data_IF_133703020643
#
_entry.id   IF_133703020643
#
_cell.length_a   1.000
_cell.length_b   1.000
_cell.length_c   1.000
_cell.angle_alpha   90.00
_cell.angle_beta   90.00
_cell.angle_gamma   90.00
#
_symmetry.space_group_name_H-M   'P 1'
#
loop_
_entity.id
_entity.type
_entity.pdbx_description
1 polymer ?
#
# COMPACT_ATOMS: atom_id res chain seq x y z
N UNK A 1 0.97 -4.83 -11.91
CA UNK A 1 1.96 -4.00 -11.39
C UNK A 1 0.97 -2.44 -11.43
N UNK A 2 0.91 -1.76 -9.93
CA UNK A 2 0.68 -0.60 -9.78
C UNK A 2 2.12 -0.11 -9.65
N UNK A 3 2.41 0.60 -10.53
CA UNK A 3 3.47 1.59 -10.53
C UNK A 3 3.28 2.91 -10.51
N UNK A 4 3.38 3.84 -9.39
CA UNK A 4 3.02 4.92 -9.32
C UNK A 4 4.56 5.75 -9.46
N UNK A 5 5.33 6.14 -11.09
CA UNK A 5 6.77 7.00 -10.59
C UNK A 5 7.51 5.60 -10.87
N UNK A 6 7.51 4.71 -11.42
CA UNK A 6 8.29 3.16 -11.43
C UNK A 6 8.53 2.27 -10.17
N UNK A 7 8.24 2.65 -9.17
CA UNK A 7 7.82 2.08 -7.98
C UNK A 7 6.97 1.14 -7.79
N UNK A 8 7.75 -0.07 -7.71
CA UNK A 8 7.18 -1.14 -7.03
C UNK A 8 7.24 -1.54 -5.56
N UNK A 9 5.94 -2.06 -5.34
CA UNK A 9 6.31 -2.85 -4.04
C UNK A 9 6.19 -4.43 -4.05
N UNK A 10 7.25 -5.52 -3.73
CA UNK A 10 6.85 -6.79 -3.17
C UNK A 10 6.55 -6.76 -2.26
N UNK A 11 5.48 -7.94 -2.61
CA UNK A 11 4.99 -8.74 -1.39
C UNK A 11 4.87 -9.81 -1.50
N UNK A 12 6.06 -10.75 -0.69
CA UNK A 12 5.82 -12.35 -0.34
C UNK A 12 4.82 -12.91 0.34
N UNK A 13 4.48 -13.73 -0.75
CA UNK A 13 2.60 -14.00 -0.33
C UNK A 13 2.58 -16.10 0.56
N UNK A 14 3.98 -16.25 0.80
CA UNK A 14 4.34 -17.45 1.45
C UNK A 14 4.03 -17.56 3.38
N UNK A 15 3.71 -16.60 3.42
CA UNK A 15 3.40 -16.14 5.11
C UNK A 15 4.37 -16.25 6.10
N UNK A 16 5.67 -15.72 5.59
CA UNK A 16 6.77 -15.21 6.09
C UNK A 16 6.52 -13.86 6.92
N UNK A 17 7.09 -13.74 8.53
CA UNK A 17 7.07 -12.41 9.14
C UNK A 17 7.73 -11.61 7.54
N UNK A 18 7.47 -10.28 8.05
CA UNK A 18 8.41 -9.15 7.13
C UNK A 18 9.86 -9.06 7.40
N UNK A 19 10.58 -9.45 5.81
CA UNK A 19 12.39 -9.03 6.25
C UNK A 19 12.38 -7.88 6.71
N UNK A 20 12.13 -7.10 7.23
CA UNK A 20 12.60 -5.61 7.55
C UNK A 20 14.28 -5.82 8.46
N UNK A 21 15.01 -4.90 7.44
CA UNK A 21 16.20 -4.97 8.24
C UNK A 21 16.37 -3.11 8.62
N UNK A 22 16.42 -3.17 9.74
CA UNK A 22 17.25 -1.94 10.42
C UNK A 22 18.30 -1.03 10.07
N UNK A 23 19.27 -2.10 9.31
CA UNK A 23 20.23 -1.10 8.96
C UNK A 23 19.73 -0.81 7.44
N UNK A 24 18.87 -1.79 6.76
CA UNK A 24 18.30 -1.01 5.28
C UNK A 24 17.22 -0.66 5.30
N UNK A 25 16.25 0.85 5.93
CA UNK A 25 15.33 0.82 5.95
C UNK A 25 14.77 0.85 4.39
N UNK A 26 13.73 0.86 4.14
CA UNK A 26 13.16 0.86 2.37
C UNK A 26 11.75 2.00 2.89
N UNK A 27 11.34 2.67 1.87
CA UNK A 27 10.70 3.45 1.30
C UNK A 27 9.32 3.29 1.87
N UNK A 28 9.02 2.18 0.85
CA UNK A 28 7.49 1.33 1.41
C UNK A 28 7.89 0.04 2.00
N UNK A 29 8.79 0.02 2.82
CA UNK A 29 9.05 -0.91 3.94
C UNK A 29 9.53 -2.13 2.58
N UNK A 30 8.85 -3.43 3.77
CA UNK A 30 8.97 -4.92 3.62
C UNK A 30 8.25 -5.60 3.62
N UNK A 31 7.22 -5.93 2.76
CA UNK A 31 5.95 -6.55 2.77
C UNK A 31 6.07 -8.36 2.65
N UNK A 32 5.24 -8.70 3.67
CA UNK A 32 4.82 -9.62 3.99
C UNK A 32 3.37 -10.55 3.87
N UNK A 33 2.86 -11.40 2.97
CA UNK A 33 1.29 -11.86 3.19
C UNK A 33 1.19 -12.71 3.39
N UNK A 34 -0.19 -13.59 3.95
CA UNK A 34 -1.11 -14.89 3.74
C UNK A 34 -1.84 -14.45 3.34
N UNK A 35 -2.87 -15.71 2.67
CA UNK A 35 -4.31 -15.80 2.67
C UNK A 35 -5.13 -16.30 4.37
N UNK A 36 -6.11 -15.75 4.13
CA UNK A 36 -6.73 -15.81 6.00
C UNK A 36 -8.67 -16.06 4.95
N UNK A 37 -8.97 -17.41 4.20
CA UNK A 37 -9.73 -17.63 3.31
C UNK A 37 -9.50 -17.02 2.44
N UNK A 38 -10.77 -15.98 2.10
CA UNK A 38 -10.68 -15.19 0.64
C UNK A 38 -10.18 -13.52 0.65
N UNK A 39 -9.36 -13.91 1.79
CA UNK A 39 -8.65 -12.09 2.51
C UNK A 39 -7.13 -12.29 2.17
N UNK A 40 -6.58 -11.66 1.24
CA UNK A 40 -5.08 -11.45 1.80
C UNK A 40 -4.75 -10.45 2.36
N UNK A 41 -3.98 -10.89 4.13
CA UNK A 41 -3.55 -10.06 4.79
C UNK A 41 -2.25 -9.94 4.67
N UNK A 42 -1.65 -8.40 4.43
CA UNK A 42 -0.52 -7.77 3.91
C UNK A 42 0.22 -7.43 5.63
N UNK A 43 0.99 -7.34 6.37
CA UNK A 43 1.81 -6.77 7.08
C UNK A 43 3.05 -6.12 6.11
N UNK A 44 3.26 -4.82 6.84
CA UNK A 44 4.57 -4.27 6.75
C UNK A 44 5.06 -3.13 7.17
N UNK A 45 6.29 -3.21 7.49
CA UNK A 45 7.22 -2.92 8.87
C UNK A 45 8.44 -2.48 7.88
N UNK A 46 9.23 -1.83 8.66
CA UNK A 46 10.68 -1.68 7.64
C UNK A 46 11.18 0.22 7.17
N UNK A 47 10.12 0.94 7.45
CA UNK A 47 10.18 1.92 6.88
C UNK A 47 11.03 2.84 7.03
N UNK A 48 11.93 3.55 6.11
CA UNK A 48 12.12 4.76 6.38
C UNK A 48 11.34 6.05 7.41
N UNK A 49 12.41 6.38 8.25
CA UNK A 49 12.12 7.45 9.02
C UNK A 49 11.52 8.45 8.40
N UNK A 50 10.85 9.59 8.97
CA UNK A 50 10.77 11.21 7.94
C UNK A 50 9.42 11.33 7.29
N UNK A 51 8.86 9.98 6.69
CA UNK A 51 8.01 10.03 5.72
C UNK A 51 6.47 10.93 6.07
N UNK A 52 5.68 10.98 5.13
CA UNK A 52 4.77 10.91 4.59
C UNK A 52 3.70 9.67 4.05
N UNK A 53 2.83 9.35 4.98
CA UNK A 53 1.65 8.33 4.49
C UNK A 53 1.14 8.49 3.51
N UNK A 54 0.55 9.89 3.61
CA UNK A 54 -0.31 10.44 2.61
C UNK A 54 -0.18 11.61 1.91
N UNK A 55 -1.07 12.31 0.86
CA UNK A 55 -1.05 13.51 0.01
C UNK A 55 -1.17 14.44 1.52
N UNK A 56 -2.01 14.46 2.51
CA UNK A 56 -2.33 15.55 3.34
C UNK A 56 -0.87 15.56 4.31
N UNK A 57 0.08 14.90 4.18
CA UNK A 57 1.00 14.88 5.31
C UNK A 57 1.25 14.36 5.98
N UNK A 58 0.22 13.10 6.53
CA UNK A 58 0.34 12.45 7.69
C UNK A 58 1.67 11.77 7.86
N UNK A 59 2.28 11.92 9.42
CA UNK A 59 3.18 11.03 9.82
C UNK A 59 3.52 9.72 9.27
N UNK A 60 4.62 9.45 9.11
CA UNK A 60 5.02 7.84 8.89
C UNK A 60 6.46 7.57 9.07
N UNK A 61 6.50 7.29 10.54
CA UNK A 61 7.93 6.87 11.55
C UNK A 61 8.41 5.27 10.78
N UNK A 62 9.67 4.69 11.29
CA UNK A 62 10.53 3.79 11.21
C UNK A 62 9.77 2.52 12.08
N UNK A 63 9.07 3.44 12.86
CA UNK A 63 8.22 2.79 14.12
C UNK A 63 6.95 1.88 13.36
N UNK A 64 6.63 2.25 12.42
CA UNK A 64 4.88 1.92 11.59
C UNK A 64 4.87 0.37 11.12
N UNK A 65 3.90 0.02 11.64
CA UNK A 65 3.69 -1.36 11.43
C UNK A 65 2.22 -1.11 10.48
N UNK A 66 2.19 -1.88 8.96
CA UNK A 66 0.35 -1.97 8.68
C UNK A 66 0.51 -2.83 8.24
N UNK A 67 -0.96 -3.35 8.50
CA UNK A 67 -1.89 -4.80 7.96
C UNK A 67 -2.62 -3.80 7.09
N UNK A 68 -2.61 -4.59 6.01
CA UNK A 68 -3.43 -4.22 5.14
C UNK A 68 -4.46 -5.94 4.59
N UNK A 69 -6.13 -5.27 5.04
CA UNK A 69 -6.54 -6.88 4.41
C UNK A 69 -7.65 -6.77 3.16
N UNK A 70 -6.66 -7.47 2.13
CA UNK A 70 -7.30 -7.24 0.74
C UNK A 70 -8.81 -8.60 0.31
N UNK A 71 -9.62 -7.59 -0.03
CA UNK A 71 -11.31 -8.80 0.27
C UNK A 71 -11.86 -8.52 -1.41
N UNK A 72 -11.63 -9.46 -2.23
CA UNK A 72 -12.29 -8.96 -3.67
C UNK A 72 -13.59 -9.80 -3.50
N UNK A 73 -14.53 -8.75 -3.28
CA UNK A 73 -16.17 -8.56 -2.85
C UNK A 73 -16.79 -9.35 -3.99
N UNK A 74 -16.31 -8.73 -5.43
CA UNK A 74 -16.80 -9.44 -6.76
C UNK A 74 -15.65 -9.25 -7.85
N UNK A 75 -16.13 -9.58 -9.05
CA UNK A 75 -15.59 -9.00 -9.97
C UNK A 75 -15.07 -7.71 -10.76
N UNK A 76 -15.80 -6.88 -9.95
CA UNK A 76 -15.52 -5.33 -10.09
C UNK A 76 -15.41 -4.53 -8.75
N UNK A 77 -14.95 -5.09 -7.72
CA UNK A 77 -14.93 -4.68 -6.57
C UNK A 77 -13.98 -4.94 -5.54
N UNK A 78 -12.70 -4.18 -5.25
CA UNK A 78 -11.68 -5.00 -4.08
C UNK A 78 -12.09 -3.90 -3.26
N UNK A 79 -12.30 -4.23 -2.00
CA UNK A 79 -11.91 -3.58 -0.70
C UNK A 79 -10.87 -4.29 0.17
N UNK A 80 -10.26 -2.73 0.51
CA UNK A 80 -9.44 -2.73 1.37
C UNK A 80 -9.18 -1.91 2.86
N UNK A 81 -9.22 -2.98 3.31
CA UNK A 81 -9.30 -1.83 5.15
C UNK A 81 -7.18 -1.86 5.44
N UNK A 82 -7.12 -0.89 5.60
CA UNK A 82 -5.38 -0.69 5.94
C UNK A 82 -5.92 -0.05 7.57
N UNK A 83 -4.99 -0.98 8.35
CA UNK A 83 -4.72 -0.60 9.80
C UNK A 83 -2.83 0.15 10.17
N UNK A 84 -3.18 1.31 10.09
CA UNK A 84 -1.86 1.76 11.00
C UNK A 84 -1.29 1.98 12.29
N UNK A 85 -0.36 1.08 12.83
CA UNK A 85 0.00 1.45 14.22
C UNK A 85 1.23 1.86 14.28
N UNK A 86 1.56 3.10 14.34
CA UNK A 86 2.65 4.14 14.15
C UNK A 86 2.86 4.81 15.66
N UNK A 87 3.76 4.43 16.71
CA UNK A 87 3.32 4.59 18.19
C UNK A 87 4.28 6.15 18.37
N UNK A 88 5.31 6.17 17.92
CA UNK A 88 5.61 7.58 17.10
C UNK A 88 5.19 8.59 17.05
N UNK A 89 4.12 8.24 15.98
CA UNK A 89 3.56 9.64 15.40
C UNK A 89 1.82 9.36 15.83
N UNK A 90 1.34 8.31 16.47
CA UNK A 90 -0.39 8.69 16.77
C UNK A 90 -0.76 7.60 17.90
N UNK A 91 -1.22 8.35 18.84
CA UNK A 91 -2.08 7.68 19.88
C UNK A 91 -2.35 6.74 20.07
N UNK A 92 -2.85 5.98 19.28
CA UNK A 92 -3.53 4.50 19.18
C UNK A 92 -3.57 4.24 17.62
N UNK A 93 -3.81 3.10 17.35
CA UNK A 93 -3.72 1.92 15.76
C UNK A 93 -4.98 2.74 15.24
N UNK A 94 -5.41 2.74 13.98
CA UNK A 94 -6.09 3.68 13.43
C UNK A 94 -6.47 2.58 11.94
N UNK A 95 -8.05 2.80 11.78
CA UNK A 95 -8.30 1.98 10.04
C UNK A 95 -8.90 2.45 9.72
N UNK A 96 -8.84 2.48 7.86
CA UNK A 96 -9.63 2.96 7.19
C UNK A 96 -9.91 1.81 5.76
N UNK A 97 -10.92 2.06 5.26
CA UNK A 97 -11.94 1.54 4.24
C UNK A 97 -11.47 1.77 3.22
N UNK A 98 -10.73 1.48 1.91
CA UNK A 98 -10.95 1.97 0.77
C UNK A 98 -11.39 0.86 -0.13
N UNK A 99 -12.41 1.61 -1.10
CA UNK A 99 -12.97 0.83 -2.14
C UNK A 99 -12.65 0.98 -3.82
N UNK A 100 -12.19 0.13 -3.99
CA UNK A 100 -11.48 0.00 -5.63
C UNK A 100 -12.12 -0.61 -6.18
N UNK A 101 -12.50 -0.07 -7.42
CA UNK A 101 -13.12 -0.57 -8.73
C UNK A 101 -11.86 -1.08 -9.43
N UNK A 102 -12.54 -2.55 -9.62
CA UNK A 102 -11.96 -3.33 -10.65
C UNK A 102 -12.41 -3.29 -11.88
N UNK A 103 -11.37 -2.74 -13.15
CA UNK A 103 -12.25 -2.76 -14.50
C UNK A 103 -11.70 -4.10 -15.00
N UNK A 104 -12.23 -5.20 -15.03
CA UNK A 104 -12.01 -6.53 -15.94
C UNK A 104 -11.58 -6.92 -16.99
N UNK A 105 -10.97 -7.20 -17.46
CA UNK A 105 -10.47 -7.38 -19.11
C UNK A 105 -9.82 -5.74 -19.62
N UNK A 106 -9.46 -5.63 -18.94
CA UNK A 106 -7.98 -3.87 -18.75
C UNK A 106 -7.41 -4.42 -18.61
N UNK A 107 -6.20 -3.81 -20.13
CA UNK A 107 -4.60 -3.82 -19.32
C UNK A 107 -4.06 -3.35 -18.62
N UNK A 108 -3.64 -3.03 -17.76
CA UNK A 108 -2.70 -2.51 -17.03
C UNK A 108 -1.65 -1.54 -18.05
N UNK A 109 -2.27 -0.44 -17.92
CA UNK A 109 -1.40 0.56 -18.77
C UNK A 109 -0.58 1.46 -18.42
N UNK A 110 0.73 1.63 -18.13
CA UNK A 110 1.77 2.60 -17.37
C UNK A 110 1.18 4.02 -17.46
N UNK A 111 0.85 4.24 -16.58
CA UNK A 111 0.53 5.82 -16.20
C UNK A 111 2.03 6.29 -15.53
N UNK A 112 2.81 6.90 -16.63
CA UNK A 112 4.05 7.70 -16.93
C UNK A 112 3.01 9.16 -16.71
N UNK A 113 3.54 9.49 -15.59
CA UNK A 113 3.48 10.92 -14.73
C UNK A 113 4.63 11.83 -15.55
N UNK A 114 4.03 12.07 -17.10
CA UNK A 114 5.35 12.78 -17.57
C UNK A 114 5.03 14.26 -16.88
N UNK A 115 5.64 15.10 -16.59
CA UNK A 115 6.07 16.60 -15.76
C UNK A 115 5.45 17.41 -17.29
N UNK A 116 4.43 17.28 -17.89
CA UNK A 116 4.39 18.12 -19.19
C UNK A 116 2.68 17.72 -19.68
N UNK A 117 2.03 16.81 -19.57
CA UNK A 117 1.14 16.44 -20.16
C UNK A 117 -0.37 17.17 -19.49
N UNK A 118 -0.67 18.17 -21.20
CA UNK A 118 -1.66 19.01 -21.01
C UNK A 118 -2.86 17.65 -20.53
N UNK A 119 -4.04 18.89 -19.46
CA UNK A 119 -5.13 18.47 -18.91
C UNK A 119 -5.86 18.06 -20.25
N UNK A 120 -6.44 16.85 -20.75
CA UNK A 120 -7.39 16.59 -21.52
C UNK A 120 -8.81 16.58 -20.48
N UNK A 121 -9.20 18.15 -20.73
CA UNK A 121 -10.56 18.37 -20.14
C UNK A 121 -11.16 18.02 -21.72
N UNK A 122 -12.13 17.12 -21.63
CA UNK A 122 -12.91 16.59 -22.33
C UNK A 122 -14.04 17.28 -23.11
N UNK A 123 -13.96 16.40 -24.34
CA UNK A 123 -15.38 16.75 -25.13
C UNK A 123 -15.44 15.34 -26.06
#
# INVERSE_FOLDING_TARGET
>A
MYGYNAMFRQIFTDGRPPLANAEMPAFFGYSSGKWEGDTLVVETSGFKDEQWLDRNGSPLTDAAKITERFRRVNYGKLEIEITVNDPKAYKAPWTVKLNQSLVPNTELTDYLCLENSPNLIGK
#
